data_IF_656044388473
#
_entry.id   IF_656044388473
#
_cell.length_a   1.000
_cell.length_b   1.000
_cell.length_c   1.000
_cell.angle_alpha   90.00
_cell.angle_beta   90.00
_cell.angle_gamma   90.00
#
_symmetry.space_group_name_H-M   'P 1'
#
loop_
_entity.id
_entity.type
_entity.pdbx_description
1 polymer ?
#
# COMPACT_ATOMS: atom_id res chain seq x y z
N UNK A 1 -43.73 -26.47 2.19
CA UNK A 1 -44.57 -25.89 3.28
C UNK A 1 -44.05 -24.87 4.67
N UNK A 2 -44.64 -24.71 4.99
CA UNK A 2 -43.97 -23.72 5.99
C UNK A 2 -43.90 -23.91 7.31
N UNK A 3 -43.04 -23.67 8.23
CA UNK A 3 -42.48 -23.96 9.42
C UNK A 3 -43.42 -23.69 10.44
N UNK A 4 -44.09 -22.32 10.26
CA UNK A 4 -44.86 -21.81 11.05
C UNK A 4 -45.88 -22.97 11.21
N UNK A 5 -46.81 -23.50 12.59
CA UNK A 5 -47.30 -24.98 12.89
C UNK A 5 -48.83 -24.13 12.31
N UNK A 6 -48.90 -22.41 12.52
CA UNK A 6 -50.70 -22.19 12.13
C UNK A 6 -50.67 -21.64 10.68
N UNK A 7 -50.02 -21.53 9.68
CA UNK A 7 -49.55 -21.26 8.60
C UNK A 7 -49.74 -20.07 8.11
N UNK A 8 -49.80 -18.80 9.27
CA UNK A 8 -50.00 -17.59 8.94
C UNK A 8 -49.00 -16.84 8.69
N UNK A 9 -47.44 -16.94 8.91
CA UNK A 9 -46.34 -16.56 8.70
C UNK A 9 -45.49 -17.24 7.38
N UNK A 10 -45.05 -16.25 6.73
CA UNK A 10 -43.67 -16.79 5.73
C UNK A 10 -42.39 -17.25 6.33
N UNK A 11 -42.54 -18.29 7.40
CA UNK A 11 -41.16 -18.98 7.99
C UNK A 11 -40.16 -19.28 7.22
N UNK A 12 -39.97 -20.42 5.96
CA UNK A 12 -39.50 -20.95 5.54
C UNK A 12 -39.08 -20.60 3.99
N UNK A 13 -40.41 -19.87 3.18
CA UNK A 13 -40.45 -19.49 1.94
C UNK A 13 -39.48 -18.20 1.73
N UNK A 14 -39.65 -17.17 2.76
CA UNK A 14 -38.75 -16.45 2.86
C UNK A 14 -37.54 -16.59 2.74
N UNK A 15 -37.26 -17.52 4.08
CA UNK A 15 -35.38 -17.96 3.83
C UNK A 15 -35.89 -19.00 2.27
N UNK A 16 -36.31 -19.23 1.86
CA UNK A 16 -36.10 -20.36 0.58
C UNK A 16 -35.55 -19.16 -0.88
N UNK A 17 -36.55 -17.98 -0.86
CA UNK A 17 -36.18 -16.48 -1.74
C UNK A 17 -34.72 -15.89 -1.24
N UNK A 18 -34.67 -15.95 -0.08
CA UNK A 18 -33.49 -15.26 0.07
C UNK A 18 -32.02 -16.87 -0.40
N UNK A 19 -31.86 -17.62 -0.26
CA UNK A 19 -30.99 -18.33 -0.75
C UNK A 19 -31.31 -18.63 -2.04
N UNK A 20 -32.26 -18.86 -2.59
CA UNK A 20 -32.07 -18.51 -4.32
C UNK A 20 -31.59 -17.41 -5.09
N UNK A 21 -32.75 -16.22 -4.13
CA UNK A 21 -31.40 -15.05 -4.82
C UNK A 21 -29.95 -15.12 -4.46
N UNK A 22 -29.59 -15.60 -3.53
CA UNK A 22 -28.17 -15.65 -3.83
C UNK A 22 -27.26 -16.95 -4.82
N UNK A 23 -27.88 -17.73 -4.53
CA UNK A 23 -27.50 -18.97 -5.61
C UNK A 23 -27.67 -18.36 -7.35
N UNK A 24 -28.68 -17.79 -7.65
CA UNK A 24 -28.76 -16.65 -8.66
C UNK A 24 -27.74 -15.95 -8.53
N UNK A 25 -27.58 -14.79 -7.84
CA UNK A 25 -26.35 -14.16 -7.78
C UNK A 25 -24.86 -14.69 -8.10
N UNK A 26 -24.56 -15.28 -6.95
CA UNK A 26 -23.53 -16.62 -7.56
C UNK A 26 -23.30 -16.91 -9.63
N UNK A 27 -24.30 -17.85 -9.50
CA UNK A 27 -24.47 -18.66 -10.91
C UNK A 27 -24.36 -17.56 -11.60
N UNK A 28 -24.66 -16.30 -12.04
CA UNK A 28 -24.54 -15.28 -12.27
C UNK A 28 -22.89 -14.54 -12.58
N UNK A 29 -22.59 -14.62 -11.37
CA UNK A 29 -20.70 -14.10 -11.37
C UNK A 29 -20.06 -15.16 -11.69
N UNK A 30 -20.59 -16.85 -11.61
CA UNK A 30 -19.62 -17.64 -12.11
C UNK A 30 -19.72 -17.38 -13.49
N UNK A 31 -21.06 -17.59 -14.11
CA UNK A 31 -21.28 -17.78 -15.66
C UNK A 31 -20.49 -16.47 -16.62
N UNK A 32 -20.71 -15.31 -15.78
CA UNK A 32 -19.95 -14.28 -16.70
C UNK A 32 -18.68 -13.90 -16.62
N UNK A 33 -18.18 -14.47 -15.80
CA UNK A 33 -16.54 -14.60 -15.29
C UNK A 33 -16.39 -13.44 -14.44
N UNK A 34 -17.09 -13.13 -13.44
CA UNK A 34 -16.86 -12.14 -12.50
C UNK A 34 -15.37 -12.14 -12.12
N UNK A 35 -14.76 -10.88 -12.11
CA UNK A 35 -13.25 -11.32 -11.22
C UNK A 35 -13.07 -10.69 -10.44
N UNK A 36 -12.31 -10.13 -9.26
CA UNK A 36 -11.93 -9.11 -8.67
C UNK A 36 -11.99 -8.07 -9.29
N UNK A 37 -10.80 -7.95 -10.39
CA UNK A 37 -10.75 -6.60 -11.03
C UNK A 37 -12.33 -5.84 -11.53
N UNK A 38 -13.05 -6.98 -11.95
CA UNK A 38 -15.20 -6.41 -12.47
C UNK A 38 -15.22 -5.87 -10.98
N UNK A 39 -15.05 -6.43 -9.68
CA UNK A 39 -15.38 -6.08 -8.59
C UNK A 39 -15.13 -4.20 -8.42
N UNK A 40 -13.37 -3.95 -8.39
CA UNK A 40 -13.02 -2.95 -8.55
C UNK A 40 -13.84 -2.29 -9.66
N UNK A 41 -14.23 -2.14 -10.46
CA UNK A 41 -14.16 -1.36 -11.66
C UNK A 41 -15.97 -1.03 -11.31
N UNK A 42 -16.85 -2.17 -10.71
CA UNK A 42 -18.03 -1.70 -10.63
C UNK A 42 -18.25 -0.91 -9.04
N UNK A 43 -17.14 -1.17 -8.13
CA UNK A 43 -17.77 -0.86 -6.58
C UNK A 43 -16.09 -0.10 -6.36
N UNK A 44 -15.73 1.21 -7.01
CA UNK A 44 -14.37 1.78 -6.58
C UNK A 44 -14.43 2.17 -5.36
N UNK A 45 -15.50 2.82 -4.34
CA UNK A 45 -15.59 3.36 -3.01
C UNK A 45 -16.05 1.95 -1.89
N UNK A 46 -15.57 0.85 -2.16
CA UNK A 46 -16.02 -0.16 -1.15
C UNK A 46 -14.62 -0.07 -1.02
N UNK A 47 -14.78 -0.97 0.53
CA UNK A 47 -13.30 -1.74 1.05
C UNK A 47 -12.55 -2.62 0.16
N UNK A 48 -13.73 -3.53 -1.16
CA UNK A 48 -12.88 -4.67 -1.66
C UNK A 48 -12.56 -3.97 -2.75
N UNK A 49 -12.63 -3.33 -3.28
CA UNK A 49 -11.97 -2.27 -4.61
C UNK A 49 -11.00 -1.60 -4.27
N UNK A 50 -11.06 -0.64 -2.61
CA UNK A 50 -9.71 -0.22 -2.51
C UNK A 50 -8.41 -1.46 -2.15
N UNK A 51 -9.21 -2.50 -1.71
CA UNK A 51 -8.09 -3.41 -1.39
C UNK A 51 -7.05 -4.09 -2.78
N UNK A 52 -8.03 -3.89 -3.57
CA UNK A 52 -7.26 -4.09 -5.23
C UNK A 52 -6.70 -3.15 -6.05
N UNK A 53 -6.77 -1.95 -5.33
CA UNK A 53 -5.41 -1.10 -5.75
C UNK A 53 -4.19 -1.33 -5.86
N UNK A 54 -3.26 -1.11 -7.18
CA UNK A 54 -2.19 -1.70 -7.17
C UNK A 54 -1.32 -0.28 -6.47
N UNK A 55 0.33 -0.44 -6.33
CA UNK A 55 0.93 0.74 -6.16
C UNK A 55 1.26 1.73 -6.94
N UNK A 56 1.53 0.90 -7.90
CA UNK A 56 1.97 2.29 -9.54
C UNK A 56 0.83 2.95 -9.62
N UNK A 57 -0.38 2.52 -9.09
CA UNK A 57 -1.50 3.78 -9.78
C UNK A 57 -1.46 5.16 -7.90
N UNK A 58 -0.67 4.65 -7.05
CA UNK A 58 -0.71 5.99 -6.44
C UNK A 58 1.14 6.18 -6.16
N UNK A 59 1.91 5.43 -6.57
CA UNK A 59 3.25 5.68 -5.99
C UNK A 59 3.69 7.09 -6.94
N UNK A 60 4.76 7.82 -6.20
CA UNK A 60 5.44 8.61 -6.92
C UNK A 60 6.22 7.92 -7.63
N UNK A 61 6.39 9.05 -8.98
CA UNK A 61 7.72 8.94 -9.85
C UNK A 61 8.36 9.86 -10.70
N UNK A 62 9.72 9.63 -10.85
CA UNK A 62 10.43 10.90 -11.69
C UNK A 62 10.86 11.88 -10.67
N UNK A 63 10.98 12.99 -11.10
CA UNK A 63 11.35 14.54 -10.25
C UNK A 63 10.55 14.25 -9.10
N UNK A 64 9.70 13.68 -8.77
CA UNK A 64 8.63 13.72 -7.57
C UNK A 64 9.50 12.74 -6.65
N UNK A 65 10.47 12.16 -6.79
CA UNK A 65 10.94 11.37 -5.52
C UNK A 65 12.35 11.87 -5.22
N UNK A 66 12.19 11.87 -3.71
CA UNK A 66 13.67 12.44 -2.88
C UNK A 66 14.64 11.24 -3.07
N UNK A 67 15.69 11.89 -4.19
CA UNK A 67 16.31 11.17 -4.51
C UNK A 67 17.87 11.61 -4.26
N UNK A 68 18.85 11.17 -3.68
CA UNK A 68 20.42 11.23 -3.83
C UNK A 68 21.34 10.51 -3.75
N UNK A 69 22.20 10.87 -4.61
CA UNK A 69 23.12 10.00 -5.04
C UNK A 69 24.08 9.17 -3.75
N UNK A 70 24.89 8.20 -3.29
CA UNK A 70 25.68 7.62 -2.34
C UNK A 70 26.83 8.35 -2.37
N UNK A 71 27.63 8.66 -1.30
CA UNK A 71 28.70 9.84 -0.90
C UNK A 71 28.12 11.34 -1.17
N UNK A 72 27.01 11.66 -1.68
CA UNK A 72 25.88 12.82 -1.18
C UNK A 72 26.28 13.58 0.49
N UNK A 73 26.48 14.76 0.46
CA UNK A 73 26.56 15.85 2.02
C UNK A 73 25.50 15.40 2.49
N UNK A 74 24.95 15.31 3.90
CA UNK A 74 23.90 15.42 5.08
C UNK A 74 23.08 16.84 4.37
N UNK A 75 23.81 18.15 4.46
CA UNK A 75 23.46 19.05 3.97
C UNK A 75 22.62 18.99 2.81
N UNK A 76 22.56 18.30 1.77
CA UNK A 76 22.14 18.24 0.75
C UNK A 76 20.71 17.34 0.75
N UNK A 77 21.33 16.44 1.87
CA UNK A 77 20.13 15.39 1.43
C UNK A 77 19.39 15.54 2.81
N UNK A 78 19.59 16.46 3.77
CA UNK A 78 18.52 16.93 4.28
C UNK A 78 17.48 18.35 3.69
N UNK A 79 17.81 18.90 2.70
CA UNK A 79 17.53 19.97 1.62
C UNK A 79 16.57 18.96 1.41
N UNK A 80 16.61 18.02 0.26
CA UNK A 80 16.20 17.09 -1.06
C UNK A 80 15.50 16.48 0.03
N UNK A 81 15.11 16.17 1.24
CA UNK A 81 13.84 15.56 2.00
C UNK A 81 12.83 16.82 2.81
N UNK A 82 13.74 17.73 2.82
CA UNK A 82 12.65 19.10 2.87
C UNK A 82 12.24 19.58 1.62
N UNK A 83 12.56 19.84 0.91
CA UNK A 83 11.61 20.20 -0.91
C UNK A 83 10.73 19.17 -0.86
N UNK A 84 10.94 17.91 -0.93
CA UNK A 84 9.93 16.95 -1.20
C UNK A 84 9.09 16.63 -0.54
N UNK A 85 8.89 16.38 0.91
CA UNK A 85 8.36 16.53 1.68
C UNK A 85 7.43 14.99 2.16
N UNK A 86 8.64 13.82 1.63
CA UNK A 86 8.32 12.57 2.61
C UNK A 86 8.80 11.87 3.67
N UNK A 87 9.66 12.88 4.31
CA UNK A 87 10.05 12.63 5.48
C UNK A 87 10.96 11.41 5.49
N UNK A 88 11.50 11.50 4.63
CA UNK A 88 12.67 10.35 4.05
C UNK A 88 13.04 10.79 2.68
N UNK A 89 14.48 10.30 2.18
CA UNK A 89 15.23 10.09 1.08
C UNK A 89 15.94 9.08 1.05
N UNK A 90 15.99 8.40 -0.50
CA UNK A 90 16.14 7.45 -1.13
C UNK A 90 17.61 7.67 -1.65
N UNK A 91 18.56 6.81 -1.66
CA UNK A 91 19.88 6.72 -1.65
C UNK A 91 20.06 5.89 -2.64
N UNK A 92 20.86 6.41 -3.92
CA UNK A 92 20.88 5.48 -5.16
C UNK A 92 22.30 5.29 -5.20
N UNK A 93 22.74 4.12 -5.91
CA UNK A 93 24.16 4.31 -6.20
C UNK A 93 24.54 5.05 -7.95
N UNK A 94 25.39 4.75 -8.63
CA UNK A 94 26.14 5.72 -9.55
C UNK A 94 25.18 5.07 -10.93
N UNK A 95 24.34 4.01 -10.50
CA UNK A 95 23.93 3.09 -11.76
C UNK A 95 22.83 3.47 -11.40
N UNK A 96 21.91 4.09 -10.54
CA UNK A 96 20.65 4.47 -10.57
C UNK A 96 19.81 3.40 -9.24
N UNK A 97 21.03 2.28 -8.79
CA UNK A 97 20.04 0.94 -7.83
C UNK A 97 19.79 1.55 -6.80
N UNK A 98 18.67 1.47 -6.01
CA UNK A 98 18.76 1.65 -4.71
C UNK A 98 19.32 0.94 -3.26
N UNK A 99 20.31 1.42 -2.47
CA UNK A 99 21.14 1.22 -2.05
C UNK A 99 21.18 1.76 -0.61
N UNK A 100 19.99 2.66 -0.05
CA UNK A 100 19.78 3.11 1.21
C UNK A 100 18.47 4.14 1.19
N UNK A 101 18.05 4.65 2.66
CA UNK A 101 17.24 4.85 2.83
C UNK A 101 17.23 6.60 4.15
N UNK A 102 17.27 7.08 4.24
CA UNK A 102 17.37 8.21 5.44
C UNK A 102 15.83 8.62 5.84
N UNK A 103 15.40 8.62 6.96
CA UNK A 103 14.11 9.15 7.32
C UNK A 103 14.19 10.28 8.69
N UNK A 104 13.41 11.19 8.72
CA UNK A 104 13.36 12.02 9.86
C UNK A 104 14.18 11.21 10.99
N UNK A 105 13.38 9.92 11.55
CA UNK A 105 13.66 9.22 12.66
C UNK A 105 15.48 9.37 12.77
N UNK A 106 16.37 9.14 11.30
CA UNK A 106 17.29 8.85 11.32
C UNK A 106 18.30 10.44 11.68
N UNK A 107 18.07 11.26 11.07
CA UNK A 107 18.26 12.76 11.61
C UNK A 107 18.21 12.78 13.01
N UNK A 108 16.65 12.57 13.35
CA UNK A 108 16.65 13.23 14.67
C UNK A 108 17.49 11.98 15.73
N UNK A 109 18.43 11.01 15.19
CA UNK A 109 18.75 10.31 16.23
C UNK A 109 19.99 10.78 15.77
N UNK A 110 20.46 11.61 15.22
CA UNK A 110 21.76 11.56 14.77
C UNK A 110 22.05 13.19 14.94
N UNK A 111 21.23 13.77 15.00
CA UNK A 111 21.23 15.50 14.93
C UNK A 111 22.28 16.06 16.63
N UNK A 112 22.42 15.67 17.50
CA UNK A 112 23.59 15.50 18.32
C UNK A 112 24.85 15.28 17.88
N UNK A 113 25.06 14.80 17.08
CA UNK A 113 26.72 14.00 16.73
C UNK A 113 27.20 15.54 15.08
N UNK A 114 27.73 15.51 15.07
CA UNK A 114 28.15 16.54 13.64
C UNK A 114 27.79 15.53 12.38
N UNK A 115 26.62 15.76 12.61
CA UNK A 115 25.86 15.39 11.49
C UNK A 115 25.59 15.85 10.07
N UNK A 116 25.88 17.47 9.84
CA UNK A 116 25.95 18.23 8.97
C UNK A 116 27.62 17.86 8.19
N UNK A 117 28.29 17.51 8.79
CA UNK A 117 30.00 16.97 7.74
C UNK A 117 29.81 15.62 7.71
N UNK A 118 28.76 14.94 7.72
CA UNK A 118 28.43 13.78 7.44
C UNK A 118 27.93 13.55 6.00
N UNK A 119 28.04 12.35 5.67
CA UNK A 119 27.45 11.42 4.05
C UNK A 119 26.41 10.74 4.34
N UNK A 120 25.74 10.42 3.47
CA UNK A 120 24.38 9.92 3.63
C UNK A 120 25.50 8.43 3.67
N UNK A 121 25.79 7.97 3.55
CA UNK A 121 26.78 6.71 3.37
C UNK A 121 27.22 6.10 5.11
N UNK A 122 27.20 6.88 5.74
CA UNK A 122 27.78 6.59 7.04
C UNK A 122 26.41 6.63 7.74
N UNK A 123 25.20 7.23 7.27
CA UNK A 123 23.72 7.82 8.48
C UNK A 123 22.61 6.44 7.74
N UNK A 124 22.37 6.41 6.34
CA UNK A 124 21.56 5.52 5.90
C UNK A 124 21.39 4.29 6.50
N UNK A 125 20.18 4.24 6.28
CA UNK A 125 20.04 2.21 6.36
C UNK A 125 19.83 1.14 5.17
N UNK A 126 20.33 0.43 4.99
CA UNK A 126 21.13 0.09 3.85
C UNK A 126 19.90 -1.44 3.64
N UNK A 127 19.75 -1.07 2.36
CA UNK A 127 18.92 -2.54 1.83
C UNK A 127 17.30 -2.44 2.75
N UNK A 128 16.97 -1.07 2.21
CA UNK A 128 15.43 -0.94 2.58
C UNK A 128 14.64 -1.86 1.97
N UNK A 129 13.63 -2.35 2.66
CA UNK A 129 12.46 -2.97 2.14
C UNK A 129 11.63 -2.02 1.18
N UNK A 130 11.57 -2.84 -0.44
CA UNK A 130 11.34 -3.08 -1.44
C UNK A 130 9.75 -3.67 -2.15
N UNK A 131 8.35 -3.05 -2.85
CA UNK A 131 7.89 -3.86 -3.15
C UNK A 131 7.41 -3.58 -4.51
N UNK A 132 6.90 -4.28 -5.70
CA UNK A 132 6.84 -4.01 -7.16
C UNK A 132 5.48 -3.45 -7.31
N UNK A 133 5.92 -2.52 -8.27
CA UNK A 133 4.76 -2.04 -9.07
C UNK A 133 3.22 -2.07 -9.35
N UNK A 134 3.21 -3.54 -9.29
CA UNK A 134 1.95 -4.41 -9.39
C UNK A 134 1.35 -5.37 -7.94
N UNK A 135 2.05 -4.64 -7.18
CA UNK A 135 1.67 -5.52 -5.72
C UNK A 135 0.51 -4.36 -5.14
N UNK A 136 -0.81 -5.25 -4.51
CA UNK A 136 -1.46 -4.31 -4.28
C UNK A 136 -1.09 -3.76 -2.48
N UNK A 137 -1.89 -2.43 -2.53
CA UNK A 137 -1.55 -1.43 -1.45
C UNK A 137 -1.63 -2.16 -0.27
N UNK A 138 -3.18 -2.91 -0.06
CA UNK A 138 -3.20 -3.39 0.87
C UNK A 138 -2.24 -4.55 1.65
N UNK A 139 -1.60 -5.26 0.82
CA UNK A 139 -0.36 -6.18 0.61
C UNK A 139 0.74 -5.36 1.23
N UNK A 140 1.29 -4.26 0.30
CA UNK A 140 2.05 -2.86 0.96
C UNK A 140 2.06 -2.50 2.31
N UNK A 141 0.58 -1.91 2.82
CA UNK A 141 0.59 -1.59 4.45
C UNK A 141 0.81 -2.88 5.26
N UNK A 142 -0.06 -4.10 5.28
CA UNK A 142 0.78 -5.14 5.62
C UNK A 142 1.73 -5.38 6.08
N UNK A 143 2.77 -5.16 4.85
CA UNK A 143 4.06 -5.39 5.18
C UNK A 143 4.71 -4.45 5.94
N UNK A 144 4.30 -2.87 5.41
CA UNK A 144 4.79 -1.99 6.47
C UNK A 144 4.31 -2.14 8.14
N UNK A 145 3.00 -2.49 8.56
CA UNK A 145 2.37 -2.50 9.73
C UNK A 145 3.17 -3.89 10.66
N UNK A 146 3.58 -5.26 9.81
CA UNK A 146 4.21 -6.14 10.56
C UNK A 146 5.83 -5.80 10.61
N UNK A 147 5.94 -4.78 9.65
CA UNK A 147 7.63 -4.86 10.26
C UNK A 147 7.61 -3.43 11.02
N UNK A 148 6.72 -2.54 11.52
CA UNK A 148 6.42 -1.62 12.48
C UNK A 148 7.05 -0.89 11.86
N UNK A 149 6.99 0.01 10.75
CA UNK A 149 7.39 0.87 9.77
C UNK A 149 6.21 2.26 9.95
N UNK A 150 6.72 2.77 10.61
CA UNK A 150 6.12 4.14 10.96
C UNK A 150 6.46 5.78 9.64
#
# INVERSE_FOLDING_TARGET
>A
PEACPHGLAPTTSTLLQLVMGDALAIALLEARGFTPDHFRTFHPGGQLGANLTQIREIMHVGDRLPLVVAGTGMQDAILELSRKGFGCVAITDVDGALVGIITDGDIRRHIGSNLLAMTVDQVMTRGPKTATPDTLVATALQTINNSAIT
#
